data_IF_066162393334
#
_entry.id   IF_066162393334
#
_cell.length_a   1.000
_cell.length_b   1.000
_cell.length_c   1.000
_cell.angle_alpha   90.00
_cell.angle_beta   90.00
_cell.angle_gamma   90.00
#
_symmetry.space_group_name_H-M   'P 1'
#
loop_
_entity.id
_entity.type
_entity.pdbx_description
1 polymer ?
#
# COMPACT_ATOMS: atom_id res chain seq x y z
N UNK A 1 -7.53 -10.50 -17.21
CA UNK A 1 -9.04 -10.35 -16.67
C UNK A 1 -9.27 -9.93 -15.33
N UNK A 2 -9.84 -8.97 -14.89
CA UNK A 2 -9.78 -8.54 -13.33
C UNK A 2 -11.49 -9.64 -13.09
N UNK A 3 -11.09 -9.59 -11.79
CA UNK A 3 -12.10 -10.61 -11.08
C UNK A 3 -13.24 -10.16 -10.93
N UNK A 4 -14.57 -11.13 -10.82
CA UNK A 4 -15.90 -10.46 -11.06
C UNK A 4 -16.18 -9.67 -9.50
N UNK A 5 -16.69 -8.73 -10.49
CA UNK A 5 -17.26 -7.66 -9.98
C UNK A 5 -15.92 -6.92 -8.96
N UNK A 6 -14.57 -6.48 -9.73
CA UNK A 6 -14.24 -5.86 -9.29
C UNK A 6 -13.28 -4.43 -10.28
N UNK A 7 -13.53 -3.46 -10.23
CA UNK A 7 -13.24 -2.33 -10.78
C UNK A 7 -11.91 -1.93 -10.87
N UNK A 8 -11.44 -1.12 -12.09
CA UNK A 8 -9.91 -0.76 -11.65
C UNK A 8 -9.61 -0.33 -11.02
N UNK A 9 -10.30 0.76 -10.08
CA UNK A 9 -10.09 2.01 -8.96
C UNK A 9 -9.85 0.65 -7.84
N UNK A 10 -10.27 -0.24 -7.66
CA UNK A 10 -10.51 -1.30 -6.77
C UNK A 10 -9.06 -1.96 -6.46
N UNK A 11 -8.22 -2.32 -7.84
CA UNK A 11 -7.51 -3.20 -8.11
C UNK A 11 -5.82 -1.80 -7.93
N UNK A 12 -6.11 -1.16 -8.32
CA UNK A 12 -5.25 0.24 -7.15
C UNK A 12 -5.64 0.36 -6.22
N UNK A 13 -6.51 0.54 -5.36
CA UNK A 13 -6.36 0.76 -4.40
C UNK A 13 -5.91 -0.40 -3.07
N UNK A 14 -6.20 -1.35 -3.62
CA UNK A 14 -5.47 -2.60 -3.26
C UNK A 14 -4.34 -2.53 -2.94
N UNK A 15 -3.21 -2.43 -4.38
CA UNK A 15 -2.19 -2.51 -4.95
C UNK A 15 -1.34 -1.27 -3.70
N UNK A 16 -2.32 -0.08 -3.39
CA UNK A 16 -1.55 0.67 -2.74
C UNK A 16 -1.47 0.44 -1.21
N UNK A 17 -2.78 -0.44 -1.14
CA UNK A 17 -2.40 -0.96 0.32
C UNK A 17 -1.37 -1.88 0.88
N UNK A 18 -0.98 -2.84 -0.29
CA UNK A 18 0.14 -4.13 -0.18
C UNK A 18 1.25 -3.77 -0.09
N UNK A 19 1.59 -2.29 -0.14
CA UNK A 19 2.75 -1.55 -0.22
C UNK A 19 3.07 -1.28 1.65
N UNK A 20 1.90 -1.18 2.07
CA UNK A 20 2.34 -1.63 3.77
C UNK A 20 2.83 -2.75 4.11
N UNK A 21 4.42 -2.65 4.22
CA UNK A 21 5.22 -3.43 4.82
C UNK A 21 5.62 -3.79 5.97
N UNK A 22 5.17 -3.20 6.79
CA UNK A 22 5.58 -2.90 8.45
C UNK A 22 6.88 -4.00 8.79
N UNK A 23 6.10 -5.27 9.12
CA UNK A 23 7.15 -6.33 10.07
C UNK A 23 8.41 -6.60 8.71
N UNK A 24 7.87 -6.75 7.27
CA UNK A 24 8.74 -7.16 6.38
C UNK A 24 10.40 -6.39 5.60
N UNK A 25 9.32 -5.17 5.73
CA UNK A 25 10.31 -4.00 5.18
C UNK A 25 11.21 -3.45 6.70
N UNK A 26 10.89 -4.02 8.28
CA UNK A 26 11.45 -4.21 9.21
C UNK A 26 12.83 -4.92 9.69
N UNK A 27 11.91 -6.05 8.89
CA UNK A 27 13.38 -7.01 8.72
C UNK A 27 14.85 -6.55 7.89
N UNK A 28 13.76 -6.75 6.15
CA UNK A 28 14.69 -6.27 5.47
C UNK A 28 15.73 -5.19 6.09
N UNK A 29 15.12 -4.18 6.66
CA UNK A 29 15.94 -2.91 6.88
C UNK A 29 17.13 -3.34 8.17
N UNK A 30 16.40 -3.77 9.15
CA UNK A 30 18.11 -4.73 10.09
C UNK A 30 18.88 -5.60 9.55
N UNK A 31 18.86 -6.36 8.52
CA UNK A 31 19.83 -7.13 7.34
C UNK A 31 20.58 -6.49 6.96
N UNK A 32 19.75 -4.86 6.44
CA UNK A 32 20.67 -4.17 5.50
C UNK A 32 21.55 -3.67 5.63
N UNK A 33 21.47 -2.83 7.31
CA UNK A 33 22.03 -1.77 8.22
C UNK A 33 22.19 -2.09 9.46
N UNK A 34 22.68 -3.84 9.77
CA UNK A 34 23.37 -4.56 10.96
C UNK A 34 24.21 -3.84 11.84
N UNK A 35 25.01 -3.00 10.67
CA UNK A 35 26.33 -2.60 11.52
C UNK A 35 26.50 -1.02 12.43
N UNK A 36 25.23 -0.51 11.61
CA UNK A 36 25.22 1.00 11.95
C UNK A 36 23.58 1.53 12.15
N UNK A 37 23.24 1.53 14.00
CA UNK A 37 22.55 1.96 14.46
C UNK A 37 21.38 3.23 13.95
N UNK A 38 22.46 3.88 13.70
CA UNK A 38 21.64 5.17 13.52
C UNK A 38 21.07 5.11 12.27
N UNK A 39 21.59 4.89 10.98
CA UNK A 39 20.81 3.84 9.56
C UNK A 39 19.56 3.39 9.79
N UNK A 40 19.53 2.47 11.12
CA UNK A 40 18.44 1.40 11.28
C UNK A 40 17.04 2.24 11.76
N UNK A 41 17.43 3.08 12.48
CA UNK A 41 16.15 4.25 13.38
C UNK A 41 15.92 4.78 11.93
N UNK A 42 16.53 5.45 10.98
CA UNK A 42 16.50 6.49 9.84
C UNK A 42 15.41 5.42 9.00
N UNK A 43 15.53 4.07 8.49
CA UNK A 43 15.22 3.36 7.96
C UNK A 43 13.28 2.67 8.61
N UNK A 44 13.35 2.43 9.98
CA UNK A 44 12.35 2.77 10.98
C UNK A 44 11.17 3.59 10.45
N UNK A 45 11.49 4.93 10.49
CA UNK A 45 11.01 5.78 10.25
C UNK A 45 10.71 5.96 8.65
N UNK A 46 11.60 5.80 8.25
CA UNK A 46 11.13 5.58 6.59
C UNK A 46 9.59 4.41 6.31
N UNK A 47 10.05 3.33 7.18
CA UNK A 47 8.95 2.63 6.61
C UNK A 47 7.64 2.86 7.29
N UNK A 48 7.61 3.11 8.12
CA UNK A 48 6.20 4.45 8.78
C UNK A 48 6.19 5.10 8.18
N UNK A 49 6.48 6.15 7.62
CA UNK A 49 6.48 7.38 6.78
C UNK A 49 5.84 6.76 5.12
N UNK A 50 6.81 5.80 5.13
CA UNK A 50 5.97 5.26 3.38
C UNK A 50 4.50 4.06 3.67
N UNK A 51 4.16 3.54 4.73
CA UNK A 51 3.41 3.09 5.00
C UNK A 51 1.88 3.63 5.06
N UNK A 52 2.75 4.78 6.25
CA UNK A 52 1.00 6.01 6.41
C UNK A 52 0.76 6.42 5.10
N UNK A 53 1.79 7.03 4.14
CA UNK A 53 1.46 7.29 2.57
C UNK A 53 0.77 6.40 1.83
N UNK A 54 1.13 4.93 1.95
CA UNK A 54 0.25 4.10 1.28
C UNK A 54 -0.92 3.56 1.91
N UNK A 55 -1.24 3.74 3.45
CA UNK A 55 -2.33 3.69 3.49
C UNK A 55 -3.56 5.24 3.22
N UNK A 56 -3.16 5.98 3.34
CA UNK A 56 -3.67 7.21 2.99
C UNK A 56 -3.99 7.32 1.80
N UNK A 57 -3.37 6.99 0.54
CA UNK A 57 -3.70 6.77 -0.62
C UNK A 57 -4.34 6.13 -0.61
N UNK A 58 -3.80 4.61 -0.52
CA UNK A 58 -5.02 3.48 -0.82
C UNK A 58 -6.28 3.53 -0.10
N UNK A 59 -6.39 3.78 1.02
CA UNK A 59 -7.88 4.51 1.66
C UNK A 59 -8.90 5.43 1.12
N UNK A 60 -7.85 6.58 0.31
CA UNK A 60 -8.23 7.55 -0.22
C UNK A 60 -8.89 6.57 -1.80
N UNK A 61 -7.85 6.41 -2.41
CA UNK A 61 -8.41 5.77 -3.49
C UNK A 61 -9.80 4.74 -3.67
N UNK A 62 -9.73 4.04 -2.54
CA UNK A 62 -10.86 2.73 -2.70
C UNK A 62 -12.73 3.81 -1.87
N UNK A 63 -12.07 4.95 -0.82
CA UNK A 63 -13.18 5.44 -0.17
C UNK A 63 -13.92 6.16 -1.83
N UNK A 64 -13.14 6.34 -2.90
CA UNK A 64 -13.70 6.90 -4.29
C UNK A 64 -14.12 5.68 -5.12
N UNK A 65 -13.71 4.60 -5.11
CA UNK A 65 -13.98 3.48 -5.77
C UNK A 65 -15.92 3.55 -5.92
N UNK A 66 -16.40 3.25 -7.00
CA UNK A 66 -17.89 3.16 -7.01
C UNK A 66 -17.74 1.79 -6.47
N UNK A 67 -19.36 1.15 -5.80
CA UNK A 67 -19.73 0.00 -5.81
C UNK A 67 -19.15 -0.59 -6.65
N UNK A 68 -18.62 -1.44 -6.31
CA UNK A 68 -18.42 -2.85 -7.47
C UNK A 68 -19.20 -3.72 -7.72
N UNK A 69 -20.15 -3.29 -9.08
CA UNK A 69 -21.30 -3.64 -9.32
C UNK A 69 -21.90 -2.28 -10.17
N UNK A 70 -21.76 -1.12 -10.32
CA UNK A 70 -22.36 0.16 -11.07
C UNK A 70 -21.46 0.03 -12.66
N UNK A 71 -20.39 -0.58 -12.90
CA UNK A 71 -19.77 -0.30 -14.36
C UNK A 71 -20.00 -1.22 -15.56
N UNK A 72 -21.48 -1.17 -15.48
CA UNK A 72 -22.39 -2.35 -16.47
C UNK A 72 -23.21 -1.06 -17.88
N UNK A 73 -23.04 0.27 -16.83
CA UNK A 73 -23.94 1.23 -17.86
C UNK A 73 -23.18 2.56 -18.35
N UNK A 74 -22.29 2.04 -19.41
CA UNK A 74 -21.40 3.08 -20.12
C UNK A 74 -21.18 2.04 -21.40
N UNK A 75 -21.53 2.02 -22.56
CA UNK A 75 -21.86 1.74 -23.95
C UNK A 75 -22.42 0.14 -24.45
#
# INVERSE_FOLDING_TARGET
ALPVNAGWLHMLGISLLCGIGFTMSLFIGLLAFAADPALQDAVKVGILAGSLVAALLGAAVLLTAPAAGADEDVD
#
